data_IF_936482554628
#
_entry.id   IF_936482554628
#
_cell.length_a   1.000
_cell.length_b   1.000
_cell.length_c   1.000
_cell.angle_alpha   90.00
_cell.angle_beta   90.00
_cell.angle_gamma   90.00
#
_symmetry.space_group_name_H-M   'P 1'
#
loop_
_entity.id
_entity.type
_entity.pdbx_description
1 polymer ?
#
# COMPACT_ATOMS: atom_id res chain seq x y z
N UNK A 1 16.97 47.82 19.59
CA UNK A 1 15.83 47.08 19.29
C UNK A 1 16.12 45.78 18.56
N UNK A 2 15.52 44.70 18.48
CA UNK A 2 15.61 42.90 18.89
C UNK A 2 16.56 42.58 17.14
N UNK A 3 17.87 41.52 17.09
CA UNK A 3 17.89 41.22 16.25
C UNK A 3 16.90 40.18 15.39
N UNK A 4 17.58 39.83 14.35
CA UNK A 4 16.76 38.41 13.68
C UNK A 4 16.55 37.15 14.24
N UNK A 5 15.80 36.28 14.63
CA UNK A 5 15.65 35.00 15.02
C UNK A 5 15.92 34.10 13.56
N UNK A 6 17.15 33.14 14.04
CA UNK A 6 17.73 31.94 13.19
C UNK A 6 16.66 31.29 13.56
N UNK A 7 15.74 30.67 12.72
CA UNK A 7 14.84 29.48 12.38
C UNK A 7 15.68 28.60 12.78
N UNK A 8 16.53 27.50 13.60
CA UNK A 8 16.56 26.17 13.08
C UNK A 8 15.32 25.60 12.56
N UNK A 9 15.53 24.73 11.59
CA UNK A 9 14.56 23.68 10.79
C UNK A 9 14.88 22.85 11.92
N UNK A 10 13.38 21.95 12.74
CA UNK A 10 13.53 20.87 13.37
C UNK A 10 13.93 19.59 12.78
N UNK A 11 14.54 19.00 13.19
CA UNK A 11 15.39 17.44 13.12
C UNK A 11 14.14 16.53 12.83
N UNK A 12 14.22 15.82 11.96
CA UNK A 12 12.85 14.57 11.57
C UNK A 12 12.97 13.31 12.80
N UNK A 13 12.35 13.21 13.76
CA UNK A 13 12.35 12.47 14.94
C UNK A 13 11.22 11.40 14.37
N UNK A 14 12.12 10.05 14.03
CA UNK A 14 11.00 9.37 13.96
C UNK A 14 9.65 8.80 15.14
N UNK A 15 10.48 9.32 16.08
CA UNK A 15 9.16 8.88 17.29
C UNK A 15 8.19 10.07 17.49
N UNK A 16 8.46 11.08 16.69
CA UNK A 16 7.12 12.41 17.01
C UNK A 16 5.64 11.23 15.32
N UNK A 17 6.17 10.87 14.91
CA UNK A 17 5.14 10.42 13.55
C UNK A 17 4.15 9.63 14.02
N UNK A 18 4.83 8.26 14.88
CA UNK A 18 3.89 7.49 15.84
C UNK A 18 3.25 7.46 16.68
N UNK A 19 3.28 8.62 17.60
CA UNK A 19 2.50 9.35 18.68
C UNK A 19 1.19 10.38 18.12
N UNK A 20 1.25 10.74 16.73
CA UNK A 20 0.19 11.24 15.80
C UNK A 20 -0.78 10.48 15.69
N UNK A 21 -0.92 9.72 15.00
CA UNK A 21 -1.73 8.57 15.03
C UNK A 21 -2.70 8.05 15.61
N UNK A 22 -2.28 8.01 16.97
CA UNK A 22 -3.38 7.38 18.02
C UNK A 22 -4.36 8.68 19.01
N UNK A 23 -3.89 9.79 18.28
CA UNK A 23 -4.63 11.39 18.55
C UNK A 23 -5.67 11.40 18.30
N UNK A 24 -5.81 11.29 16.72
CA UNK A 24 -6.09 11.42 15.56
C UNK A 24 -7.68 10.98 15.13
N UNK A 25 -8.55 10.36 16.36
CA UNK A 25 -9.61 10.06 16.36
C UNK A 25 -10.17 11.17 18.28
N UNK A 26 -10.20 12.70 17.54
CA UNK A 26 -11.07 13.20 18.87
C UNK A 26 -12.15 13.57 18.42
N UNK A 27 -13.21 13.54 18.61
CA UNK A 27 -14.96 14.11 18.29
C UNK A 27 -15.43 14.16 17.74
N UNK A 28 -16.94 13.96 18.16
CA UNK A 28 -18.12 13.98 17.14
C UNK A 28 -17.41 14.30 15.19
N UNK A 29 -18.79 13.23 14.70
CA UNK A 29 -19.07 13.50 13.20
C UNK A 29 -18.70 14.90 13.06
N UNK A 30 -17.28 15.18 12.07
CA UNK A 30 -17.48 16.96 11.57
C UNK A 30 -18.74 16.87 10.55
N UNK A 31 -18.89 18.65 10.54
CA UNK A 31 -20.41 18.91 9.74
C UNK A 31 -20.02 19.15 8.50
N UNK A 32 -18.71 18.91 8.16
CA UNK A 32 -18.40 18.96 6.87
C UNK A 32 -17.82 17.36 6.52
N UNK A 33 -18.05 17.25 4.85
CA UNK A 33 -17.65 15.96 4.59
C UNK A 33 -15.95 16.25 4.45
N UNK A 34 -15.08 15.17 5.13
CA UNK A 34 -13.57 15.23 5.24
C UNK A 34 -13.07 15.18 3.64
N UNK A 35 -12.30 15.57 3.85
CA UNK A 35 -11.15 16.02 2.46
C UNK A 35 -10.99 14.77 1.98
N UNK A 36 -10.61 13.64 2.27
CA UNK A 36 -10.12 12.78 1.67
C UNK A 36 -11.55 11.49 1.58
N UNK A 37 -11.96 11.47 0.45
CA UNK A 37 -13.00 10.58 -0.13
C UNK A 37 -12.44 9.39 -0.27
N UNK A 38 -11.58 8.87 0.04
CA UNK A 38 -10.86 7.36 -0.48
C UNK A 38 -11.10 7.00 1.51
N UNK A 39 -11.98 7.64 2.35
CA UNK A 39 -12.39 6.72 3.87
C UNK A 39 -13.65 6.63 3.64
N UNK A 40 -14.38 7.23 2.72
CA UNK A 40 -15.67 7.12 3.00
C UNK A 40 -16.78 6.10 2.96
N UNK A 41 -17.32 5.64 4.19
CA UNK A 41 -18.00 4.26 4.65
C UNK A 41 -17.55 3.76 5.88
N UNK A 42 -15.74 3.92 6.23
CA UNK A 42 -15.28 3.81 7.25
C UNK A 42 -15.38 4.22 8.59
N UNK A 43 -15.67 3.00 9.09
CA UNK A 43 -15.87 3.31 10.83
C UNK A 43 -14.23 3.61 11.66
N UNK A 44 -13.88 4.45 12.21
CA UNK A 44 -12.24 4.41 12.21
C UNK A 44 -11.73 4.46 13.92
N UNK A 45 -10.80 3.24 14.43
CA UNK A 45 -11.11 3.69 16.34
C UNK A 45 -9.31 3.44 15.92
N UNK A 46 -8.78 4.56 17.30
CA UNK A 46 -7.03 4.24 17.04
C UNK A 46 -7.07 3.24 18.00
N UNK A 47 -5.71 3.00 18.01
CA UNK A 47 -5.31 1.54 18.60
C UNK A 47 -3.81 1.63 18.38
N UNK A 48 -3.03 1.66 19.60
CA UNK A 48 -1.40 1.85 19.97
C UNK A 48 -1.05 0.15 20.02
N UNK A 49 -0.62 -0.53 18.57
CA UNK A 49 -0.23 -1.80 18.68
C UNK A 49 1.55 -1.80 19.53
N UNK A 50 1.73 -0.76 19.62
CA UNK A 50 3.32 -0.70 20.61
C UNK A 50 2.84 -1.67 22.43
N UNK A 51 1.71 -1.21 22.72
CA UNK A 51 1.09 -1.65 23.95
C UNK A 51 0.15 -3.35 24.14
N UNK A 52 0.83 -3.85 24.97
CA UNK A 52 -0.07 -5.27 25.11
C UNK A 52 -1.57 -5.12 24.85
N UNK A 53 -2.06 -4.21 25.44
CA UNK A 53 -3.59 -4.23 25.21
C UNK A 53 -4.32 -3.77 23.74
N UNK A 54 -3.25 -3.09 22.97
CA UNK A 54 -3.63 -2.45 21.68
C UNK A 54 -3.54 -3.77 20.77
N UNK A 55 -2.23 -4.61 20.97
CA UNK A 55 -2.08 -6.02 20.23
C UNK A 55 -3.83 -6.49 20.78
N UNK A 56 -3.59 -6.93 21.96
CA UNK A 56 -5.06 -7.68 22.18
C UNK A 56 -6.29 -7.03 21.89
N UNK A 57 -6.72 -6.11 21.55
CA UNK A 57 -7.45 -5.69 20.90
C UNK A 57 -7.79 -5.64 19.44
N UNK A 58 -6.92 -5.14 18.80
CA UNK A 58 -6.40 -5.90 17.41
C UNK A 58 -6.92 -7.48 16.97
N UNK A 59 -6.08 -8.00 18.21
CA UNK A 59 -6.86 -9.51 17.75
C UNK A 59 -7.92 -9.89 18.21
N UNK A 60 -8.48 -9.41 18.92
CA UNK A 60 -10.04 -9.56 19.49
C UNK A 60 -11.01 -8.64 18.18
N UNK A 61 -10.74 -8.00 17.13
CA UNK A 61 -11.46 -7.46 16.23
C UNK A 61 -11.13 -8.60 15.26
N UNK A 62 -9.89 -9.08 15.04
CA UNK A 62 -9.67 -9.98 13.88
C UNK A 62 -10.43 -11.31 14.32
N UNK A 63 -10.67 -11.50 15.59
CA UNK A 63 -11.81 -12.86 15.72
C UNK A 63 -13.27 -12.91 14.65
N UNK A 64 -13.68 -11.46 14.51
CA UNK A 64 -15.05 -11.65 13.76
C UNK A 64 -14.75 -11.05 12.20
N UNK A 65 -13.31 -11.14 11.98
CA UNK A 65 -13.22 -10.14 10.75
C UNK A 65 -12.75 -11.38 9.53
N UNK A 66 -13.43 -11.29 8.41
CA UNK A 66 -13.27 -11.23 7.56
C UNK A 66 -12.11 -11.36 6.70
N UNK A 67 -11.49 -10.29 6.90
CA UNK A 67 -9.96 -9.78 5.97
C UNK A 67 -9.36 -9.06 6.59
N UNK A 68 -8.22 -8.89 7.62
CA UNK A 68 -7.63 -7.43 7.70
C UNK A 68 -6.96 -7.01 6.45
N UNK A 69 -6.04 -5.93 6.08
CA UNK A 69 -5.17 -5.60 5.24
C UNK A 69 -4.45 -4.42 5.79
N UNK A 70 -3.41 -4.62 5.49
CA UNK A 70 -2.30 -3.85 6.30
C UNK A 70 -1.24 -3.77 4.87
N UNK A 71 -0.20 -2.13 4.93
CA UNK A 71 0.57 -1.47 3.97
C UNK A 71 2.09 -1.13 5.00
N UNK A 72 2.33 -1.75 6.18
CA UNK A 72 3.32 -1.75 6.79
C UNK A 72 4.84 -2.64 5.94
N UNK A 73 5.94 -2.35 6.49
CA UNK A 73 7.08 -2.73 5.85
C UNK A 73 7.09 -4.08 5.67
N UNK A 74 7.77 -5.22 5.16
CA UNK A 74 8.15 -6.39 5.49
C UNK A 74 8.41 -6.81 6.88
N UNK A 75 8.18 -7.24 7.26
CA UNK A 75 8.64 -8.01 9.09
C UNK A 75 7.99 -7.10 10.35
N UNK A 76 7.06 -5.52 9.80
CA UNK A 76 6.52 -5.26 10.89
C UNK A 76 5.35 -5.81 11.65
N UNK A 77 4.36 -5.92 10.83
CA UNK A 77 3.60 -6.94 11.91
C UNK A 77 3.77 -8.08 12.28
N UNK A 78 4.65 -8.82 12.18
CA UNK A 78 5.55 -10.10 12.78
C UNK A 78 6.15 -9.54 14.34
N UNK A 79 6.63 -8.16 13.81
CA UNK A 79 7.56 -7.51 15.46
C UNK A 79 6.51 -7.13 16.44
N UNK A 80 5.00 -6.72 15.46
CA UNK A 80 4.56 -6.32 16.80
C UNK A 80 3.25 -6.93 17.15
N UNK A 81 3.00 -8.45 16.77
CA UNK A 81 3.30 -9.62 17.05
C UNK A 81 1.09 -9.84 16.54
N UNK A 82 1.28 -9.07 15.51
CA UNK A 82 0.14 -9.35 15.00
C UNK A 82 0.36 -9.43 13.20
N UNK A 83 1.31 -9.98 13.09
CA UNK A 83 1.29 -11.13 11.98
C UNK A 83 0.50 -11.65 11.32
N UNK A 84 0.55 -12.31 9.85
CA UNK A 84 -0.65 -13.53 9.55
C UNK A 84 -0.51 -14.95 10.56
N UNK A 85 0.43 -15.07 10.90
CA UNK A 85 0.33 -16.31 11.66
C UNK A 85 -0.30 -16.10 13.18
N UNK A 86 -0.33 -15.22 13.46
CA UNK A 86 -0.58 -14.44 14.85
C UNK A 86 -1.97 -14.41 15.34
N UNK A 87 -2.54 -13.72 13.62
CA UNK A 87 -4.13 -13.52 13.82
C UNK A 87 -4.75 -14.89 13.01
N UNK A 88 -3.52 -15.97 12.36
CA UNK A 88 -3.91 -17.51 12.21
C UNK A 88 -4.70 -18.31 13.41
N UNK A 89 -3.63 -18.02 14.40
CA UNK A 89 -4.20 -18.28 15.98
C UNK A 89 -5.92 -17.93 16.23
N UNK A 90 -6.11 -17.02 15.70
CA UNK A 90 -7.15 -16.34 16.13
C UNK A 90 -8.25 -16.32 15.69
N UNK A 91 -8.12 -16.55 14.17
CA UNK A 91 -8.88 -16.71 13.33
C UNK A 91 -8.49 -17.50 12.08
N UNK A 92 -8.57 -19.15 11.85
CA UNK A 92 -8.01 -19.83 10.60
C UNK A 92 -8.51 -18.94 9.67
N UNK A 93 -9.57 -18.81 9.63
CA UNK A 93 -10.27 -18.10 8.18
C UNK A 93 -10.13 -16.96 7.52
N UNK A 94 -9.55 -16.06 7.91
CA UNK A 94 -8.78 -14.83 8.16
C UNK A 94 -8.08 -14.89 6.71
N UNK A 95 -8.59 -14.01 5.81
CA UNK A 95 -7.83 -13.10 4.29
C UNK A 95 -7.08 -11.88 5.08
N UNK A 96 -5.67 -12.19 5.14
CA UNK A 96 -4.66 -11.48 5.14
C UNK A 96 -4.25 -10.96 4.28
N UNK A 97 -4.52 -9.28 3.53
CA UNK A 97 -3.94 -8.78 2.55
C UNK A 97 -2.65 -7.93 3.13
N UNK A 98 -1.67 -7.85 2.24
CA UNK A 98 -0.49 -6.99 2.57
C UNK A 98 -0.30 -6.38 1.50
N UNK A 99 -0.08 -4.77 0.93
CA UNK A 99 -0.05 -4.10 0.21
C UNK A 99 1.45 -3.22 0.57
N UNK A 100 2.62 -3.53 -0.04
CA UNK A 100 3.64 -3.10 -0.37
C UNK A 100 4.57 -2.76 -1.90
N UNK A 101 5.02 -2.05 -1.53
CA UNK A 101 5.87 -1.71 -3.17
C UNK A 101 6.66 -2.16 -3.60
N UNK A 102 6.99 -3.38 -3.26
CA UNK A 102 8.16 -4.12 -4.02
C UNK A 102 7.96 -5.66 -3.29
N UNK A 103 6.95 -5.77 -2.66
CA UNK A 103 6.64 -7.74 -2.10
C UNK A 103 7.07 -7.45 -0.39
N UNK A 104 7.11 -8.53 -0.14
CA UNK A 104 7.25 -9.04 1.07
C UNK A 104 8.87 -9.99 1.12
N UNK A 105 9.24 -10.19 -0.02
CA UNK A 105 10.45 -10.48 -0.81
C UNK A 105 11.24 -9.96 -1.37
N UNK A 106 12.43 -10.13 -1.66
CA UNK A 106 13.58 -9.49 -2.52
C UNK A 106 14.44 -8.73 -2.07
N UNK A 107 15.26 -7.93 -3.18
CA UNK A 107 16.41 -7.15 -2.54
C UNK A 107 15.78 -5.76 -2.29
N UNK A 108 14.57 -5.47 -2.94
CA UNK A 108 14.29 -3.77 -2.46
C UNK A 108 12.77 -3.95 -1.23
N UNK A 109 12.10 -5.28 -1.00
CA UNK A 109 11.33 -5.42 0.19
C UNK A 109 11.60 -4.41 1.04
N UNK A 110 12.79 -4.40 1.55
CA UNK A 110 13.31 -3.44 3.06
C UNK A 110 13.64 -1.87 2.79
N UNK A 111 13.07 -1.67 1.38
CA UNK A 111 13.64 -0.01 1.29
C UNK A 111 12.08 0.42 1.19
N UNK A 112 11.99 2.21 1.29
CA UNK A 112 10.74 2.71 1.18
C UNK A 112 10.48 2.60 -0.57
N UNK A 113 9.31 3.08 -1.25
CA UNK A 113 9.27 3.67 -2.65
C UNK A 113 8.13 4.35 -2.05
N UNK A 114 8.19 5.50 -3.51
CA UNK A 114 6.74 5.75 -4.03
C UNK A 114 6.62 5.65 -4.97
N UNK A 115 4.86 5.85 -5.38
CA UNK A 115 4.49 5.40 -6.97
C UNK A 115 5.49 5.48 -8.04
N UNK A 116 5.91 6.70 -8.06
CA UNK A 116 7.16 7.07 -9.36
C UNK A 116 8.30 5.70 -9.05
N UNK A 117 8.80 5.41 -8.17
CA UNK A 117 9.44 4.25 -8.24
C UNK A 117 8.88 2.94 -8.66
N UNK A 118 7.95 2.91 -8.62
CA UNK A 118 7.42 1.77 -8.72
C UNK A 118 6.62 1.06 -10.34
N UNK A 119 6.42 2.87 -10.70
CA UNK A 119 6.42 2.50 -12.29
C UNK A 119 7.58 3.09 -12.81
N UNK A 120 8.51 3.25 -12.50
CA UNK A 120 10.08 3.15 -13.24
C UNK A 120 10.55 2.39 -13.68
N UNK A 121 10.78 1.32 -12.35
CA UNK A 121 11.50 0.11 -12.47
C UNK A 121 10.29 -1.40 -13.55
N UNK A 122 8.99 -0.98 -13.06
CA UNK A 122 8.26 -2.22 -13.70
C UNK A 122 8.27 -1.16 -15.20
N UNK A 123 9.21 -0.39 -16.22
CA UNK A 123 8.93 0.24 -17.42
C UNK A 123 8.13 0.84 -17.56
N UNK A 124 7.21 0.92 -16.87
CA UNK A 124 5.74 1.72 -17.53
C UNK A 124 6.05 3.53 -17.54
N UNK A 125 7.03 3.87 -16.92
CA UNK A 125 7.33 5.70 -16.80
C UNK A 125 7.58 5.80 -17.81
N UNK A 126 8.15 5.37 -18.43
CA UNK A 126 9.15 5.64 -19.53
C UNK A 126 8.44 5.95 -21.14
N UNK A 127 7.02 5.46 -20.62
CA UNK A 127 5.79 5.68 -21.65
C UNK A 127 5.42 6.91 -22.01
N UNK A 128 5.65 7.60 -20.07
CA UNK A 128 4.88 8.69 -19.96
C UNK A 128 5.53 10.24 -20.46
N UNK A 129 6.32 9.73 -21.78
CA UNK A 129 7.30 11.07 -21.96
C UNK A 129 6.83 11.61 -23.39
N UNK A 130 7.27 12.70 -23.97
CA UNK A 130 7.07 12.82 -25.78
C UNK A 130 8.48 13.15 -26.01
N UNK A 131 8.94 12.86 -27.44
CA UNK A 131 9.33 12.51 -28.06
C UNK A 131 11.07 13.41 -27.71
N UNK A 132 12.23 12.93 -27.14
CA UNK A 132 13.31 13.78 -26.36
C UNK A 132 13.09 14.51 -25.00
N UNK A 133 12.26 14.41 -24.45
CA UNK A 133 11.60 14.74 -23.01
C UNK A 133 11.93 13.76 -22.03
N UNK A 134 12.19 14.00 -20.78
CA UNK A 134 12.07 13.58 -19.45
C UNK A 134 10.52 12.45 -19.40
N UNK A 135 10.63 11.63 -19.09
CA UNK A 135 9.28 11.22 -18.35
C UNK A 135 8.24 12.27 -17.33
N UNK A 136 7.46 12.17 -17.31
CA UNK A 136 6.26 13.03 -17.05
C UNK A 136 5.76 12.26 -15.99
N UNK A 137 5.41 11.91 -14.55
CA UNK A 137 5.13 10.74 -13.76
C UNK A 137 3.54 11.15 -13.82
N UNK A 138 2.57 10.63 -13.99
CA UNK A 138 1.59 10.34 -14.22
C UNK A 138 0.73 10.71 -12.67
N UNK A 139 -0.68 11.18 -12.53
CA UNK A 139 -0.80 10.88 -11.08
C UNK A 139 -0.63 9.93 -10.53
N UNK A 140 -1.12 8.77 -9.14
CA UNK A 140 -0.78 7.91 -9.05
C UNK A 140 -1.58 6.42 -9.13
N UNK A 141 -2.15 6.74 -10.35
CA UNK A 141 -2.95 5.93 -10.87
C UNK A 141 -2.69 4.61 -11.47
N UNK A 142 -1.85 4.49 -11.37
CA UNK A 142 -0.67 3.28 -12.28
C UNK A 142 0.34 2.53 -11.11
N UNK A 143 0.85 2.88 -10.50
CA UNK A 143 1.50 2.32 -9.42
C UNK A 143 0.35 1.86 -8.31
N UNK A 144 0.04 3.11 -7.49
CA UNK A 144 -0.87 2.76 -6.20
C UNK A 144 -2.21 2.38 -6.70
N UNK A 145 -3.09 3.04 -6.85
CA UNK A 145 -4.41 2.76 -7.80
C UNK A 145 -4.40 1.13 -8.63
N UNK A 146 -3.83 1.13 -9.47
CA UNK A 146 -4.21 0.39 -10.82
C UNK A 146 -2.91 -0.97 -10.62
N UNK A 147 -1.41 -0.81 -9.77
CA UNK A 147 -0.73 -1.95 -9.69
C UNK A 147 -1.19 -2.42 -7.65
N UNK A 148 -0.98 -1.49 -7.34
CA UNK A 148 -1.67 -2.12 -5.61
C UNK A 148 -3.23 -2.18 -5.40
N UNK A 149 -4.15 -0.78 -5.24
CA UNK A 149 -4.55 -1.42 -4.53
C UNK A 149 -5.83 -1.98 -5.05
N UNK A 150 -5.94 -2.29 -6.75
CA UNK A 150 -6.95 -3.42 -7.41
C UNK A 150 -6.04 -4.42 -7.47
N UNK A 151 -5.34 -5.38 -7.71
CA UNK A 151 -4.76 -6.17 -7.58
C UNK A 151 -4.86 -6.86 -6.05
N UNK A 152 -4.82 -6.43 -5.22
CA UNK A 152 -4.75 -6.63 -3.82
C UNK A 152 -6.22 -6.45 -3.44
N UNK A 153 -7.09 -5.86 -3.85
CA UNK A 153 -9.03 -5.74 -3.75
C UNK A 153 -9.36 -6.78 -4.14
N UNK A 154 -8.92 -7.27 -5.31
CA UNK A 154 -9.20 -8.58 -6.32
C UNK A 154 -8.58 -9.81 -5.58
N UNK A 155 -7.71 -10.03 -5.32
CA UNK A 155 -6.63 -10.90 -4.54
C UNK A 155 -7.49 -11.04 -3.38
N UNK A 156 -7.59 -10.38 -2.18
CA UNK A 156 -8.71 -10.51 -1.14
C UNK A 156 -10.02 -11.19 -1.44
N UNK A 157 -10.82 -10.80 -2.83
CA UNK A 157 -12.03 -11.32 -2.92
C UNK A 157 -11.77 -12.69 -3.63
N UNK A 158 -11.11 -13.05 -4.16
CA UNK A 158 -10.79 -14.58 -4.50
C UNK A 158 -10.15 -15.01 -3.23
N UNK A 159 -9.19 -14.38 -2.73
CA UNK A 159 -8.80 -15.44 -0.76
C UNK A 159 -10.33 -15.93 -0.23
N UNK A 160 -11.41 -14.49 0.07
CA UNK A 160 -12.60 -14.65 0.29
C UNK A 160 -13.44 -15.52 0.09
N UNK A 161 -13.81 -16.04 -1.22
CA UNK A 161 -14.66 -16.85 -1.74
C UNK A 161 -14.05 -18.38 -1.80
N UNK A 162 -12.32 -18.64 -1.91
CA UNK A 162 -12.15 -19.59 -1.47
C UNK A 162 -12.09 -20.20 0.15
N UNK A 163 -12.42 -19.05 1.11
CA UNK A 163 -12.44 -19.11 2.45
C UNK A 163 -13.80 -19.59 2.86
N UNK A 164 -14.45 -19.24 2.22
CA UNK A 164 -16.19 -19.66 2.52
C UNK A 164 -15.92 -21.15 2.18
N UNK A 165 -15.35 -21.88 0.74
CA UNK A 165 -15.92 -23.19 0.67
C UNK A 165 -14.84 -24.11 1.39
N UNK A 166 -13.34 -23.47 1.89
CA UNK A 166 -12.55 -24.64 2.55
C UNK A 166 -12.51 -24.17 4.32
N UNK A 167 -12.94 -23.17 4.60
CA UNK A 167 -12.96 -22.41 6.02
C UNK A 167 -11.56 -21.86 6.47
N UNK A 168 -10.41 -22.01 5.00
CA UNK A 168 -9.07 -21.57 5.86
C UNK A 168 -8.79 -19.85 4.80
N UNK A 169 -8.22 -18.79 5.81
CA UNK A 169 -8.09 -17.78 4.87
C UNK A 169 -6.48 -18.31 4.47
N UNK A 170 -5.95 -16.87 3.71
CA UNK A 170 -4.54 -17.19 3.63
C UNK A 170 -4.06 -15.84 3.09
N UNK A 171 -3.07 -15.26 2.80
CA UNK A 171 -1.85 -14.64 2.37
C UNK A 171 -2.20 -14.02 1.44
N UNK A 172 -2.61 -12.76 0.70
CA UNK A 172 -2.58 -12.08 -0.21
C UNK A 172 -1.16 -11.05 -0.19
N UNK A 173 -0.25 -11.15 -0.63
CA UNK A 173 0.26 -10.40 -1.37
C UNK A 173 0.64 -9.62 -2.43
N UNK A 174 0.61 -8.05 -2.19
CA UNK A 174 0.30 -7.35 -3.63
C UNK A 174 1.37 -6.08 -3.66
N UNK A 175 2.27 -6.13 -4.37
CA UNK A 175 3.59 -5.20 -4.52
C UNK A 175 3.32 -4.62 -5.71
N UNK A 176 3.09 -3.35 -5.60
CA UNK A 176 2.70 -2.08 -6.80
C UNK A 176 3.61 -1.93 -7.99
N UNK A 177 5.10 -2.62 -7.53
CA UNK A 177 5.50 -2.94 -9.08
C UNK A 177 5.56 -4.13 -9.58
N UNK A 178 4.81 -4.94 -9.03
CA UNK A 178 4.42 -6.29 -9.92
C UNK A 178 3.31 -6.16 -10.14
N UNK A 179 2.06 -5.52 -10.18
CA UNK A 179 1.02 -4.89 -10.82
C UNK A 179 1.23 -4.02 -11.35
N UNK A 180 2.00 -2.65 -11.51
CA UNK A 180 2.49 -2.03 -12.64
C UNK A 180 3.54 -2.67 -13.77
N UNK A 181 3.61 -3.84 -13.57
CA UNK A 181 4.64 -4.51 -14.74
C UNK A 181 3.47 -5.45 -15.08
N UNK A 182 2.59 -6.12 -14.65
CA UNK A 182 1.42 -6.62 -15.18
C UNK A 182 0.63 -6.24 -16.12
N UNK A 183 0.18 -4.86 -15.55
CA UNK A 183 -0.80 -3.69 -16.56
C UNK A 183 0.43 -3.40 -17.93
N UNK A 184 2.12 -3.74 -18.12
CA UNK A 184 2.23 -3.23 -18.90
C UNK A 184 2.55 -4.42 -19.98
N UNK A 185 1.96 -5.87 -19.73
CA UNK A 185 2.00 -7.22 -20.49
C UNK A 185 1.63 -6.81 -21.38
N UNK A 186 1.06 -6.22 -21.84
CA UNK A 186 0.20 -6.14 -23.13
C UNK A 186 1.49 -5.46 -24.61
N UNK A 187 2.48 -4.55 -24.34
CA UNK A 187 2.54 -3.88 -24.91
C UNK A 187 4.20 -4.28 -24.62
N UNK A 188 4.27 -5.04 -23.46
CA UNK A 188 5.89 -6.24 -24.04
C UNK A 188 5.11 -7.39 -25.06
N UNK A 189 3.92 -7.85 -25.04
CA UNK A 189 3.44 -8.42 -25.99
C UNK A 189 3.87 -7.81 -27.22
N UNK A 190 3.41 -6.65 -27.78
CA UNK A 190 3.33 -6.17 -29.04
C UNK A 190 4.92 -5.85 -29.33
N UNK A 191 5.80 -5.44 -28.06
CA UNK A 191 7.48 -4.98 -28.50
C UNK A 191 7.82 -6.31 -29.05
N UNK A 192 7.93 -7.46 -28.34
CA UNK A 192 8.17 -8.75 -29.48
C UNK A 192 7.72 -8.82 -30.29
N UNK A 193 6.74 -8.64 -31.15
CA UNK A 193 5.96 -9.26 -32.32
C UNK A 193 6.48 -7.76 -33.54
N UNK A 194 7.09 -6.75 -32.70
CA UNK A 194 7.75 -5.25 -33.20
C UNK A 194 6.34 -4.07 -33.92
N UNK A 195 5.24 -4.31 -32.90
CA UNK A 195 4.17 -3.67 -33.11
C UNK A 195 3.99 -2.45 -31.77
N UNK A 196 5.30 -2.02 -31.15
CA UNK A 196 5.58 -1.25 -30.19
C UNK A 196 6.93 -0.82 -30.41
N UNK A 197 7.37 -0.07 -30.40
CA UNK A 197 8.78 0.25 -30.21
C UNK A 197 9.02 0.95 -29.00
N UNK A 198 9.61 0.61 -27.87
CA UNK A 198 9.77 1.40 -26.86
C UNK A 198 10.71 2.31 -26.92
N UNK A 199 11.93 2.44 -27.60
CA UNK A 199 12.44 3.16 -27.55
C UNK A 199 12.18 4.93 -28.50
N UNK A 200 10.70 5.16 -29.29
CA UNK A 200 9.76 6.09 -29.77
C UNK A 200 8.96 6.65 -28.64
N UNK A 201 9.12 7.27 -27.41
CA UNK A 201 8.40 7.75 -27.02
C UNK A 201 7.45 8.81 -27.14
N UNK A 202 5.98 9.47 -26.92
CA UNK A 202 5.52 9.79 -27.67
C UNK A 202 4.24 9.42 -28.98
N UNK A 203 4.57 8.48 -29.23
CA UNK A 203 4.06 7.44 -30.18
C UNK A 203 2.56 6.46 -29.57
N UNK A 204 1.30 6.57 -29.54
CA UNK A 204 0.84 6.15 -29.19
C UNK A 204 -0.02 4.68 -29.20
N UNK A 205 1.20 3.90 -30.06
CA UNK A 205 1.23 2.73 -31.36
C UNK A 205 0.85 3.59 -32.24
#
# INVERSE_FOLDING_TARGET
>A
MLPPRSEEKPTHDERTTSRQRTQAVRGPAPDTAHWDVLLRGRRNIAIDLKSPDGIATLLELVKGADALIEGFRPGVMERLGVGPDDCAKVNPKLVYGRMTGWGQDGPYGPRAGHDINYIALAGALAHFSRAGEAPVPPLNMVGDFGGGGMYLAFGVVCALLEAERSGKGQVVDAAMVDGAASLMSMFWGFKNIGLFNEDAPGTNL
#
